data_IF_872218247460
#
_entry.id   IF_872218247460
#
_cell.length_a   1.000
_cell.length_b   1.000
_cell.length_c   1.000
_cell.angle_alpha   90.00
_cell.angle_beta   90.00
_cell.angle_gamma   90.00
#
_symmetry.space_group_name_H-M   'P 1'
#
loop_
_entity.id
_entity.type
_entity.pdbx_description
1 polymer ?
#
# COMPACT_ATOMS: atom_id res chain seq x y z
N UNK A 1 32.15 0.00 -30.73
CA UNK A 1 31.46 -0.55 -29.62
C UNK A 1 30.35 0.34 -28.98
N UNK A 2 28.81 -0.39 -29.02
CA UNK A 2 27.65 0.47 -28.78
C UNK A 2 27.09 0.50 -26.97
N UNK A 3 27.30 1.37 -26.41
CA UNK A 3 27.00 1.69 -25.16
C UNK A 3 25.33 1.84 -24.99
N UNK A 4 24.45 1.55 -23.89
CA UNK A 4 23.67 1.93 -23.52
C UNK A 4 23.47 2.46 -23.10
N UNK A 5 21.92 4.14 -23.31
CA UNK A 5 22.25 5.26 -23.25
C UNK A 5 21.09 5.57 -22.55
N UNK A 6 19.59 4.65 -22.99
CA UNK A 6 18.35 4.90 -22.21
C UNK A 6 17.86 3.77 -22.19
N UNK A 7 17.01 3.25 -21.14
CA UNK A 7 15.79 2.32 -21.29
C UNK A 7 14.86 3.52 -20.96
N UNK A 8 13.49 2.91 -21.77
CA UNK A 8 12.25 3.51 -21.49
C UNK A 8 11.20 2.16 -22.04
N UNK A 9 10.67 2.16 -20.79
CA UNK A 9 9.66 1.03 -20.82
C UNK A 9 10.22 -0.37 -21.45
N UNK A 10 9.94 -0.66 -22.19
CA UNK A 10 10.27 -2.11 -22.97
C UNK A 10 11.14 -2.46 -24.28
N UNK A 11 12.12 -0.74 -23.99
CA UNK A 11 12.87 -0.51 -25.18
C UNK A 11 14.26 0.09 -24.57
N UNK A 12 15.45 -0.05 -25.09
CA UNK A 12 16.71 0.59 -24.82
C UNK A 12 17.08 0.69 -26.31
N UNK A 13 18.17 2.08 -25.97
CA UNK A 13 18.58 2.84 -27.53
C UNK A 13 20.27 2.47 -26.78
N UNK A 14 21.18 2.12 -27.65
CA UNK A 14 22.23 1.96 -28.17
C UNK A 14 22.77 2.91 -29.23
N UNK A 15 24.25 3.55 -28.82
CA UNK A 15 25.01 4.55 -29.42
C UNK A 15 26.22 4.03 -29.87
N UNK A 16 26.40 4.06 -30.90
CA UNK A 16 28.02 4.00 -31.43
C UNK A 16 28.59 4.93 -30.85
N UNK A 17 30.27 4.46 -30.34
CA UNK A 17 31.06 5.39 -30.42
C UNK A 17 31.73 6.12 -31.27
N UNK A 18 32.15 5.12 -32.45
CA UNK A 18 32.66 5.96 -33.56
C UNK A 18 31.89 6.82 -34.27
N UNK A 19 30.64 6.40 -34.78
CA UNK A 19 29.46 7.21 -36.31
C UNK A 19 28.87 7.62 -35.39
N UNK A 20 28.25 7.71 -34.07
CA UNK A 20 27.09 8.59 -33.07
C UNK A 20 25.98 8.04 -33.20
N UNK A 21 25.99 6.69 -34.44
CA UNK A 21 24.54 6.49 -34.72
C UNK A 21 23.79 5.79 -33.59
N UNK A 22 22.37 5.89 -33.37
CA UNK A 22 21.65 5.57 -32.39
C UNK A 22 21.02 4.25 -32.91
N UNK A 23 20.40 2.89 -32.21
CA UNK A 23 19.92 1.95 -32.67
C UNK A 23 19.04 2.04 -31.51
N UNK A 24 17.55 1.58 -31.73
CA UNK A 24 16.72 1.15 -30.69
C UNK A 24 16.35 -0.53 -30.94
N UNK A 25 16.24 -1.30 -29.63
CA UNK A 25 16.19 -2.55 -29.18
C UNK A 25 14.90 -2.48 -28.43
N UNK A 26 14.70 -3.63 -28.55
CA UNK A 26 13.05 -4.61 -27.62
C UNK A 26 13.74 -4.78 -26.90
N UNK A 27 12.88 -5.13 -25.56
CA UNK A 27 13.03 -5.79 -24.49
C UNK A 27 12.10 -6.73 -23.76
N UNK A 28 11.90 -7.60 -23.64
CA UNK A 28 11.02 -8.92 -23.14
C UNK A 28 9.95 -7.88 -22.19
N UNK A 29 8.65 -8.64 -22.22
CA UNK A 29 7.73 -7.70 -21.80
C UNK A 29 7.79 -8.37 -19.92
N UNK A 30 7.97 -7.44 -19.42
CA UNK A 30 8.48 -7.88 -17.41
C UNK A 30 6.76 -8.40 -17.08
N UNK A 31 6.95 -9.01 -16.15
CA UNK A 31 5.71 -9.70 -15.11
C UNK A 31 6.40 -9.68 -13.85
N UNK A 32 6.48 -8.27 -13.35
CA UNK A 32 6.95 -8.28 -11.78
C UNK A 32 6.44 -9.07 -10.64
N UNK A 33 6.51 -9.27 -10.08
CA UNK A 33 5.85 -9.99 -9.04
C UNK A 33 5.55 -8.69 -7.94
N UNK A 34 4.73 -8.11 -7.38
CA UNK A 34 4.69 -7.43 -6.25
C UNK A 34 4.44 -7.87 -4.84
N UNK A 35 5.66 -7.33 -4.02
CA UNK A 35 5.66 -8.22 -2.70
C UNK A 35 5.73 -7.35 -1.58
N UNK A 36 5.07 -6.95 -0.87
CA UNK A 36 4.94 -5.97 -0.01
C UNK A 36 6.01 -6.52 1.41
N UNK A 37 6.75 -6.07 1.98
CA UNK A 37 7.62 -6.18 3.17
C UNK A 37 7.47 -5.27 4.24
N UNK A 38 6.94 -5.63 5.17
CA UNK A 38 6.83 -4.68 6.28
C UNK A 38 8.09 -4.23 6.47
N UNK A 39 8.04 -3.06 7.44
CA UNK A 39 8.75 -2.06 8.30
C UNK A 39 9.93 -2.57 9.07
N UNK A 40 9.42 -3.93 10.12
CA UNK A 40 10.46 -4.73 10.60
C UNK A 40 11.35 -5.52 9.58
N UNK A 41 10.90 -5.72 8.54
CA UNK A 41 11.50 -6.81 7.66
C UNK A 41 12.73 -5.89 7.15
N UNK A 42 12.17 -4.89 6.25
CA UNK A 42 13.11 -3.73 6.03
C UNK A 42 14.33 -3.04 7.10
N UNK A 43 14.09 -3.25 8.32
CA UNK A 43 14.97 -2.33 9.43
C UNK A 43 15.60 -3.66 9.30
N UNK A 44 15.08 -4.83 9.51
CA UNK A 44 15.89 -6.13 9.66
C UNK A 44 17.24 -5.79 8.30
N UNK A 45 16.72 -5.79 7.45
CA UNK A 45 18.32 -5.67 6.03
C UNK A 45 18.59 -5.47 6.03
N UNK A 46 18.29 -3.74 6.64
CA UNK A 46 19.24 -2.36 7.01
C UNK A 46 20.36 -3.04 8.17
N UNK A 47 20.08 -3.59 9.28
CA UNK A 47 21.05 -4.47 10.31
C UNK A 47 22.02 -5.49 9.74
N UNK A 48 21.33 -5.97 8.75
CA UNK A 48 22.35 -7.12 8.27
C UNK A 48 23.62 -6.26 7.53
N UNK A 49 23.57 -5.31 7.03
CA UNK A 49 24.69 -4.75 6.34
C UNK A 49 25.60 -3.90 7.39
N UNK A 50 25.48 -3.88 8.51
CA UNK A 50 26.24 -3.16 9.55
C UNK A 50 26.04 -3.87 10.64
N UNK A 51 25.91 -4.59 11.50
CA UNK A 51 25.88 -5.35 12.88
C UNK A 51 27.23 -4.21 13.17
N UNK A 52 25.99 -3.55 14.40
CA UNK A 52 27.28 -2.48 15.18
C UNK A 52 26.81 -3.35 16.98
N UNK A 53 25.80 -3.94 16.85
CA UNK A 53 25.54 -4.06 18.46
C UNK A 53 25.24 -5.70 18.16
N UNK A 54 25.22 -6.31 19.52
CA UNK A 54 24.89 -8.13 19.71
C UNK A 54 23.83 -8.84 19.41
N UNK A 55 22.67 -7.97 19.43
CA UNK A 55 21.40 -7.73 18.62
C UNK A 55 21.42 -8.64 17.46
N UNK A 56 21.94 -7.17 16.19
CA UNK A 56 22.88 -7.31 15.00
C UNK A 56 22.95 -8.44 14.59
N UNK A 57 23.98 -8.76 15.57
CA UNK A 57 25.32 -9.52 15.45
C UNK A 57 24.14 -11.22 15.52
N UNK A 58 23.85 -11.29 16.31
CA UNK A 58 22.77 -12.93 16.61
C UNK A 58 21.90 -12.36 14.75
N UNK A 59 21.25 -11.62 14.58
CA UNK A 59 20.32 -11.19 13.60
C UNK A 59 21.01 -11.70 12.03
N UNK A 60 22.13 -11.11 12.09
CA UNK A 60 23.45 -11.82 10.95
C UNK A 60 23.61 -12.88 10.69
N UNK A 61 23.65 -13.80 11.98
CA UNK A 61 23.84 -15.06 12.45
C UNK A 61 22.93 -16.07 11.53
N UNK A 62 21.82 -15.63 11.88
CA UNK A 62 20.32 -16.48 11.46
C UNK A 62 20.03 -16.31 9.95
N UNK A 63 20.57 -18.14 9.31
CA UNK A 63 20.68 -18.03 8.24
C UNK A 63 19.65 -17.70 6.81
N UNK A 64 18.36 -17.83 7.69
CA UNK A 64 16.92 -16.90 7.01
C UNK A 64 16.91 -15.54 6.82
N UNK A 65 17.68 -14.33 7.34
CA UNK A 65 17.94 -12.99 6.99
C UNK A 65 18.94 -13.00 5.78
N UNK A 66 20.23 -13.26 5.95
CA UNK A 66 20.62 -13.49 5.03
C UNK A 66 20.36 -14.22 3.47
N UNK A 67 19.70 -15.04 3.81
CA UNK A 67 18.81 -16.30 2.48
C UNK A 67 18.04 -14.96 1.76
N UNK A 68 16.74 -14.77 2.59
CA UNK A 68 16.20 -13.39 2.33
C UNK A 68 16.59 -12.21 1.99
N UNK A 69 17.80 -11.82 2.09
CA UNK A 69 18.34 -10.64 1.64
C UNK A 69 19.04 -11.04 0.07
N UNK A 70 19.98 -12.00 -0.13
CA UNK A 70 20.37 -12.42 -1.42
C UNK A 70 19.45 -12.83 -2.07
N UNK A 71 18.58 -13.46 -1.58
CA UNK A 71 17.23 -14.11 -3.11
C UNK A 71 16.55 -12.47 -3.20
N UNK A 72 15.83 -11.90 -2.13
CA UNK A 72 15.37 -10.08 -2.97
C UNK A 72 16.18 -9.84 -3.62
N UNK A 73 17.07 -8.96 -3.70
CA UNK A 73 18.15 -8.46 -4.20
C UNK A 73 18.53 -9.53 -5.76
N UNK A 74 18.79 -10.27 -5.53
CA UNK A 74 18.97 -10.94 -6.89
C UNK A 74 17.42 -11.34 -7.98
N UNK A 75 16.37 -11.13 -7.08
CA UNK A 75 14.91 -11.10 -8.02
C UNK A 75 14.91 -9.81 -8.59
N UNK A 76 15.47 -8.80 -7.37
CA UNK A 76 15.22 -7.36 -7.73
C UNK A 76 16.57 -7.22 -9.21
N UNK A 77 17.68 -7.33 -8.98
CA UNK A 77 18.58 -7.40 -10.00
C UNK A 77 18.25 -8.31 -11.68
N UNK A 78 17.61 -9.01 -10.64
CA UNK A 78 16.77 -10.07 -12.41
C UNK A 78 15.15 -8.97 -12.97
N UNK A 79 14.70 -7.97 -12.69
CA UNK A 79 13.69 -7.30 -12.66
C UNK A 79 12.21 -8.55 -12.50
N UNK A 80 12.65 -9.04 -11.59
CA UNK A 80 11.12 -10.37 -11.29
C UNK A 80 10.28 -10.01 -10.30
N UNK A 81 10.49 -8.98 -9.51
CA UNK A 81 9.96 -8.94 -8.51
C UNK A 81 10.24 -6.54 -8.24
N UNK A 82 9.30 -6.37 -7.60
CA UNK A 82 9.07 -4.84 -7.34
C UNK A 82 8.43 -4.95 -5.70
N UNK A 83 9.55 -4.44 -5.24
CA UNK A 83 8.79 -4.22 -3.35
C UNK A 83 8.76 -2.74 -3.23
N UNK A 84 7.21 -2.36 -3.68
CA UNK A 84 7.05 -0.74 -3.18
C UNK A 84 7.03 -0.53 -1.84
N UNK A 85 7.20 0.62 -1.46
CA UNK A 85 6.92 1.10 -0.54
C UNK A 85 5.53 2.15 -0.65
N UNK A 86 5.13 1.82 0.91
CA UNK A 86 3.78 2.73 1.18
C UNK A 86 3.81 4.14 2.22
N UNK A 87 2.88 5.06 1.94
CA UNK A 87 2.82 5.68 3.10
C UNK A 87 3.25 5.59 4.30
N UNK A 88 2.74 4.44 4.97
CA UNK A 88 3.05 3.59 6.43
C UNK A 88 4.36 3.29 6.33
N UNK A 89 4.94 3.28 5.62
CA UNK A 89 6.75 3.40 5.34
C UNK A 89 7.51 4.52 5.56
N UNK A 90 7.39 5.65 4.83
CA UNK A 90 7.61 7.28 5.13
C UNK A 90 7.28 7.72 6.12
N UNK A 91 6.09 7.25 6.77
CA UNK A 91 5.72 7.80 8.18
C UNK A 91 6.60 7.10 9.53
N UNK A 92 6.79 5.89 9.20
CA UNK A 92 7.69 5.29 9.96
C UNK A 92 9.23 5.40 9.99
N UNK A 93 9.32 5.86 8.44
CA UNK A 93 11.27 5.72 8.31
C UNK A 93 11.18 7.20 8.73
N UNK A 94 10.31 7.99 9.01
CA UNK A 94 10.48 9.53 9.37
C UNK A 94 10.95 9.81 10.87
N UNK A 95 10.43 8.99 11.29
CA UNK A 95 10.59 8.71 13.06
C UNK A 95 11.38 7.86 13.77
N UNK A 96 12.25 7.58 12.51
CA UNK A 96 12.92 6.49 12.68
C UNK A 96 14.28 7.07 13.20
N UNK A 97 15.41 6.84 13.70
CA UNK A 97 16.67 7.38 14.16
C UNK A 97 17.90 6.58 12.75
N UNK A 98 17.15 5.71 11.81
CA UNK A 98 17.70 4.92 11.06
C UNK A 98 17.26 5.37 9.58
N UNK A 99 16.50 6.67 9.45
CA UNK A 99 15.55 7.11 8.35
C UNK A 99 16.15 6.98 7.13
N UNK A 100 17.87 7.72 6.95
CA UNK A 100 18.92 7.77 5.64
C UNK A 100 19.00 6.31 5.00
N UNK A 101 19.27 5.28 5.95
CA UNK A 101 19.56 3.80 5.97
C UNK A 101 18.12 3.11 4.98
N UNK A 102 16.95 3.20 5.91
CA UNK A 102 15.48 3.02 5.46
C UNK A 102 15.37 3.37 4.56
N UNK A 103 15.29 4.66 3.69
CA UNK A 103 15.37 5.32 2.69
C UNK A 103 15.96 4.75 1.50
N UNK A 104 17.21 4.89 1.56
CA UNK A 104 18.04 3.44 0.70
C UNK A 104 17.69 2.45 0.37
N UNK A 105 17.17 1.63 1.53
CA UNK A 105 16.88 0.70 1.06
C UNK A 105 15.24 0.42 0.69
N UNK A 106 14.67 1.67 0.46
CA UNK A 106 13.43 0.98 -0.07
C UNK A 106 13.72 1.60 -1.50
N UNK A 107 14.23 2.58 -1.80
CA UNK A 107 14.89 2.74 -3.03
C UNK A 107 15.46 2.13 -4.05
N UNK A 108 15.87 0.90 -3.44
CA UNK A 108 17.24 0.01 -3.78
C UNK A 108 15.71 -1.39 -3.99
N UNK A 109 15.07 -1.59 -3.38
CA UNK A 109 13.94 -2.90 -3.15
C UNK A 109 12.59 -2.46 -4.17
N UNK A 110 12.30 -0.85 -4.05
CA UNK A 110 11.25 -0.22 -5.27
C UNK A 110 11.60 -0.14 -6.49
N UNK A 111 12.96 0.37 -6.59
CA UNK A 111 13.18 1.16 -8.05
C UNK A 111 12.67 2.69 -8.20
N UNK A 112 12.18 2.91 -7.00
CA UNK A 112 11.16 4.11 -6.90
C UNK A 112 9.95 4.22 -7.22
N UNK A 113 9.29 3.02 -7.17
CA UNK A 113 8.33 2.89 -7.15
C UNK A 113 7.21 2.72 -5.82
N UNK A 114 6.40 3.06 -5.51
CA UNK A 114 5.68 3.38 -4.10
C UNK A 114 3.92 2.94 -4.70
N UNK A 115 3.05 2.73 -3.16
CA UNK A 115 1.86 2.66 -3.65
C UNK A 115 1.31 3.91 -3.28
N UNK A 116 0.11 4.30 -3.82
CA UNK A 116 -0.54 5.25 -3.82
C UNK A 116 -0.61 5.71 -2.12
N UNK A 117 -1.06 6.72 -1.53
CA UNK A 117 -1.88 6.67 -0.38
C UNK A 117 -3.60 6.16 -0.33
N UNK A 118 -3.71 5.46 1.06
CA UNK A 118 -4.51 5.26 1.14
C UNK A 118 -6.28 5.59 1.21
N UNK A 119 -5.95 6.76 1.14
CA UNK A 119 -7.31 7.73 0.12
C UNK A 119 -7.31 7.89 -0.58
N UNK A 120 -6.67 7.46 -1.76
CA UNK A 120 -6.84 7.48 -2.99
C UNK A 120 -7.49 6.05 -3.39
N UNK A 121 -6.86 4.91 -2.94
CA UNK A 121 -6.90 3.46 -2.98
C UNK A 121 -8.73 3.49 -2.19
N UNK A 122 -9.00 4.19 -1.18
CA UNK A 122 -10.62 4.25 -0.68
C UNK A 122 -11.01 4.92 -1.56
N UNK A 123 -10.99 5.84 -2.45
CA UNK A 123 -11.64 6.83 -3.54
C UNK A 123 -11.86 5.76 -4.45
N UNK A 124 -10.91 5.28 -4.91
CA UNK A 124 -11.04 4.30 -6.60
C UNK A 124 -12.21 3.41 -6.52
N UNK A 125 -12.52 2.68 -4.93
CA UNK A 125 -12.84 1.81 -4.76
C UNK A 125 -14.72 2.06 -4.37
N UNK A 126 -14.15 3.12 -3.87
CA UNK A 126 -15.68 3.86 -3.23
C UNK A 126 -16.56 4.52 -4.95
N UNK A 127 -15.42 4.97 -5.47
CA UNK A 127 -15.76 5.46 -6.89
C UNK A 127 -16.42 4.70 -7.60
N UNK A 128 -15.83 3.45 -7.92
CA UNK A 128 -16.38 2.26 -8.55
C UNK A 128 -17.88 1.72 -8.16
N UNK A 129 -18.09 1.91 -6.79
CA UNK A 129 -19.62 1.49 -6.12
C UNK A 129 -20.51 2.25 -6.18
N UNK A 130 -19.67 4.00 -6.43
CA UNK A 130 -20.74 4.93 -6.55
C UNK A 130 -21.54 4.75 -8.12
N UNK A 131 -20.50 4.68 -9.04
CA UNK A 131 -20.58 4.45 -10.40
C UNK A 131 -21.56 3.19 -11.02
N UNK A 132 -21.11 1.86 -10.30
CA UNK A 132 -21.39 0.64 -10.64
C UNK A 132 -23.13 0.94 -10.32
N UNK A 133 -23.87 1.16 -8.90
CA UNK A 133 -24.61 1.66 -8.47
C UNK A 133 -25.55 2.74 -9.59
N UNK A 134 -25.27 4.11 -9.46
CA UNK A 134 -25.66 5.17 -10.83
C UNK A 134 -26.02 4.15 -12.02
N UNK A 135 -25.25 3.35 -12.05
CA UNK A 135 -25.34 2.13 -13.75
C UNK A 135 -26.68 1.58 -13.51
N UNK A 136 -26.91 0.65 -11.96
CA UNK A 136 -27.65 -0.03 -11.92
C UNK A 136 -26.92 -1.47 -12.14
N UNK A 137 -25.73 -1.91 -12.30
CA UNK A 137 -24.51 -2.78 -12.63
C UNK A 137 -23.93 -3.34 -11.02
N UNK A 138 -23.11 -4.34 -10.97
CA UNK A 138 -21.89 -4.88 -10.20
C UNK A 138 -21.07 -4.20 -10.76
N UNK A 139 -20.47 -3.92 -9.45
CA UNK A 139 -18.97 -3.44 -9.38
C UNK A 139 -17.66 -4.21 -10.09
N UNK A 140 -17.25 -3.53 -10.58
CA UNK A 140 -16.05 -3.99 -11.29
C UNK A 140 -14.75 -3.80 -10.51
N UNK A 141 -13.79 -3.94 -9.40
CA UNK A 141 -12.87 -3.80 -9.14
C UNK A 141 -11.37 -4.01 -9.55
N UNK A 142 -11.31 -3.02 -10.11
CA UNK A 142 -9.69 -3.12 -10.74
C UNK A 142 -8.39 -3.13 -9.30
N UNK A 143 -8.06 -4.59 -9.56
CA UNK A 143 -6.81 -4.88 -8.65
C UNK A 143 -5.36 -5.33 -9.38
N UNK A 144 -5.35 -4.93 -10.56
CA UNK A 144 -4.10 -4.54 -11.67
C UNK A 144 -3.49 -3.89 -10.34
N UNK A 145 -2.09 -4.12 -10.14
CA UNK A 145 -1.13 -3.69 -9.07
C UNK A 145 -0.84 -1.75 -9.63
N UNK A 146 -0.66 -1.58 -10.97
CA UNK A 146 -0.79 -0.49 -11.97
C UNK A 146 -1.77 0.99 -11.67
N UNK A 147 -2.69 -0.02 -10.96
CA UNK A 147 -3.79 1.14 -10.84
C UNK A 147 -3.57 1.74 -9.10
N UNK A 148 -2.41 1.78 -8.41
CA UNK A 148 -2.41 2.35 -6.94
C UNK A 148 -0.69 2.23 -7.12
N UNK A 149 0.07 2.06 -7.86
CA UNK A 149 1.61 1.97 -8.08
C UNK A 149 1.74 4.05 -8.48
N UNK A 150 3.06 4.07 -8.09
CA UNK A 150 3.57 5.44 -8.59
C UNK A 150 4.11 5.17 -10.43
N UNK A 151 4.11 3.88 -10.70
CA UNK A 151 4.58 3.81 -12.14
C UNK A 151 4.49 2.40 -12.51
N UNK A 152 4.54 2.17 -13.57
CA UNK A 152 4.43 0.64 -14.54
C UNK A 152 5.40 -0.33 -13.55
N UNK A 153 5.12 -1.01 -12.83
CA UNK A 153 6.03 -2.17 -12.30
C UNK A 153 6.90 -3.38 -13.29
N UNK A 154 5.68 -2.97 -14.28
CA UNK A 154 6.58 -4.39 -15.72
C UNK A 154 7.60 -3.30 -16.20
N UNK A 155 7.89 -1.77 -16.07
CA UNK A 155 8.68 -1.61 -16.71
C UNK A 155 10.39 -1.90 -16.57
N UNK A 156 10.94 -1.98 -17.78
CA UNK A 156 12.74 -1.88 -16.69
C UNK A 156 13.36 -0.81 -16.70
N UNK A 157 13.92 -1.15 -15.53
CA UNK A 157 14.81 -0.06 -14.37
C UNK A 157 15.62 0.96 -15.08
N UNK A 158 15.30 2.26 -14.93
CA UNK A 158 16.16 2.63 -15.85
C UNK A 158 17.84 3.15 -14.69
N UNK A 159 18.66 3.39 -15.65
CA UNK A 159 19.84 3.18 -15.03
C UNK A 159 20.07 4.38 -14.23
N UNK A 160 19.50 5.34 -14.23
CA UNK A 160 19.45 6.90 -13.63
C UNK A 160 18.18 7.10 -13.63
N UNK A 161 17.69 7.64 -12.27
CA UNK A 161 16.36 8.13 -11.55
C UNK A 161 16.80 9.16 -10.63
N UNK A 162 16.06 10.27 -10.44
CA UNK A 162 16.02 11.04 -9.61
C UNK A 162 14.76 11.15 -8.83
N UNK A 163 14.62 10.85 -7.50
CA UNK A 163 13.68 10.54 -6.31
C UNK A 163 13.84 12.01 -5.79
N UNK A 164 12.48 13.13 -5.34
CA UNK A 164 12.71 13.99 -5.15
C UNK A 164 11.06 13.53 -3.93
N UNK A 165 11.67 13.36 -2.87
CA UNK A 165 10.67 12.72 -1.42
C UNK A 165 10.21 13.63 -0.22
N UNK A 166 10.32 14.86 -0.59
CA UNK A 166 9.95 15.94 0.85
C UNK A 166 8.74 16.83 0.74
N UNK A 167 7.71 16.08 1.69
CA UNK A 167 6.46 16.81 1.74
C UNK A 167 6.26 17.79 2.75
N UNK A 168 6.43 19.05 2.79
CA UNK A 168 6.95 19.81 3.82
C UNK A 168 5.99 20.25 4.51
N UNK A 169 4.42 19.56 4.16
CA UNK A 169 3.33 19.88 5.26
C UNK A 169 3.24 18.55 6.01
N UNK A 170 4.01 17.30 6.03
CA UNK A 170 3.89 16.26 6.67
C UNK A 170 5.08 16.09 7.93
N UNK A 171 4.71 16.84 9.04
CA UNK A 171 5.65 16.67 10.52
C UNK A 171 5.27 15.54 11.27
N UNK A 172 6.50 15.67 11.82
CA UNK A 172 6.63 14.16 13.04
C UNK A 172 6.27 14.12 13.82
N UNK A 173 5.71 15.60 14.22
CA UNK A 173 5.02 15.75 15.26
C UNK A 173 3.44 15.38 15.23
N UNK A 174 3.14 15.66 13.69
CA UNK A 174 1.56 15.35 13.34
C UNK A 174 1.72 13.76 13.42
N UNK A 175 2.35 13.24 12.42
CA UNK A 175 2.27 11.82 12.36
C UNK A 175 1.88 11.00 13.89
N UNK A 176 2.92 11.36 15.05
CA UNK A 176 2.98 10.72 16.19
C UNK A 176 1.54 10.57 16.47
N UNK A 177 0.93 12.43 16.54
CA UNK A 177 -0.27 13.14 16.79
C UNK A 177 -1.26 11.60 16.48
N UNK A 178 -1.76 11.45 14.78
CA UNK A 178 -2.58 10.75 14.47
C UNK A 178 -2.41 9.59 14.68
N UNK A 179 -1.26 9.25 14.72
CA UNK A 179 -1.18 7.50 15.27
C UNK A 179 -1.35 7.18 16.49
N UNK A 180 -1.19 7.99 17.80
CA UNK A 180 -1.90 7.70 18.58
C UNK A 180 -3.14 8.08 19.06
N UNK A 181 -3.92 8.96 18.72
CA UNK A 181 -5.35 9.54 18.63
C UNK A 181 -6.54 8.10 17.68
N UNK A 182 -5.52 8.03 16.98
CA UNK A 182 -5.91 6.57 16.15
C UNK A 182 -6.34 5.16 17.26
N UNK A 183 -4.53 4.91 18.03
CA UNK A 183 -4.64 4.01 18.08
C UNK A 183 -5.67 4.57 20.24
N UNK A 184 -5.28 5.71 20.47
CA UNK A 184 -6.56 5.67 21.69
C UNK A 184 -8.09 5.09 21.06
N UNK A 185 -8.37 5.40 19.93
CA UNK A 185 -9.81 5.29 19.71
C UNK A 185 -10.29 3.91 19.64
N UNK A 186 -9.08 3.01 19.27
CA UNK A 186 -9.39 1.19 19.03
C UNK A 186 -9.32 0.61 20.31
N UNK A 187 -8.31 1.36 21.24
CA UNK A 187 -8.29 1.11 22.83
C UNK A 187 -9.53 1.58 23.58
N UNK A 188 -10.30 2.48 23.47
CA UNK A 188 -11.85 2.62 23.99
C UNK A 188 -12.49 1.72 23.60
N UNK A 189 -12.47 1.27 22.06
CA UNK A 189 -13.25 0.38 21.88
C UNK A 189 -13.04 -1.19 22.21
N UNK A 190 -11.97 -1.11 22.38
CA UNK A 190 -11.45 -2.79 22.75
C UNK A 190 -12.25 -2.98 24.38
N UNK A 191 -11.92 -1.72 25.31
CA UNK A 191 -12.01 -1.82 26.53
C UNK A 191 -13.50 -1.38 26.98
N UNK A 192 -14.24 -0.63 26.16
CA UNK A 192 -15.58 -0.23 26.62
C UNK A 192 -16.50 -0.74 26.21
N UNK A 193 -16.23 -1.36 24.68
CA UNK A 193 -17.77 -1.90 23.95
C UNK A 193 -17.31 -2.98 23.53
N UNK A 194 -16.01 -3.76 22.90
CA UNK A 194 -15.82 -4.97 22.37
C UNK A 194 -15.97 -6.28 23.80
N UNK A 195 -14.99 -5.32 24.44
CA UNK A 195 -14.91 -6.73 25.59
C UNK A 195 -15.55 -6.58 26.80
N UNK A 196 -16.60 -5.53 26.95
CA UNK A 196 -18.19 -5.83 27.56
C UNK A 196 -19.49 -6.37 26.50
N UNK A 197 -19.13 -6.99 25.73
CA UNK A 197 -20.13 -7.15 24.92
C UNK A 197 -19.72 -8.73 23.96
N UNK A 198 -20.60 -9.90 24.28
CA UNK A 198 -20.31 -11.15 23.79
C UNK A 198 -21.60 -11.36 22.31
N UNK A 199 -20.51 -10.93 20.99
CA UNK A 199 -21.59 -11.02 19.65
C UNK A 199 -20.71 -12.29 18.92
N UNK A 200 -21.01 -12.48 18.12
CA UNK A 200 -20.41 -13.83 16.99
C UNK A 200 -19.59 -12.63 15.86
N UNK A 201 -18.68 -13.56 15.18
CA UNK A 201 -18.10 -12.25 14.11
C UNK A 201 -18.82 -11.82 13.47
N UNK A 202 -20.01 -12.13 12.66
CA UNK A 202 -20.75 -11.88 11.70
C UNK A 202 -21.63 -10.83 12.10
N UNK A 203 -21.67 -10.47 13.24
CA UNK A 203 -22.35 -8.89 14.31
C UNK A 203 -21.48 -8.08 14.17
N UNK A 204 -20.39 -8.29 14.60
CA UNK A 204 -18.69 -7.03 14.51
C UNK A 204 -18.81 -7.21 13.40
N UNK A 205 -18.48 -7.78 12.18
CA UNK A 205 -18.24 -7.63 11.14
C UNK A 205 -18.86 -6.72 10.36
N UNK A 206 -20.53 -6.78 10.21
CA UNK A 206 -21.52 -6.45 9.73
C UNK A 206 -21.19 -5.23 10.46
N UNK A 207 -21.26 -4.58 11.62
CA UNK A 207 -21.33 -3.49 12.22
C UNK A 207 -19.98 -2.76 12.06
N UNK A 208 -18.95 -3.02 11.90
CA UNK A 208 -17.41 -1.96 11.30
C UNK A 208 -18.13 -1.96 9.99
N UNK A 209 -18.34 -2.52 9.29
CA UNK A 209 -18.90 -2.01 7.80
C UNK A 209 -19.77 -1.37 7.63
N UNK A 210 -21.00 -0.91 8.20
CA UNK A 210 -22.01 -0.25 8.56
C UNK A 210 -21.85 1.02 8.78
N UNK A 211 -21.00 0.70 10.16
CA UNK A 211 -20.51 1.85 10.45
C UNK A 211 -19.63 3.42 9.76
N UNK A 212 -18.77 2.73 9.09
CA UNK A 212 -17.85 3.46 8.21
C UNK A 212 -18.62 4.28 7.41
N UNK A 213 -20.03 4.01 6.65
CA UNK A 213 -20.77 5.04 5.82
C UNK A 213 -21.21 6.07 6.58
N UNK A 214 -21.97 6.10 7.96
CA UNK A 214 -21.93 7.22 9.19
C UNK A 214 -21.07 8.12 9.39
N UNK A 215 -19.81 7.68 10.04
CA UNK A 215 -18.43 8.13 10.19
C UNK A 215 -17.98 8.96 9.14
N UNK A 216 -17.52 8.50 7.97
CA UNK A 216 -17.81 9.67 6.66
C UNK A 216 -19.18 11.03 6.53
N UNK A 217 -19.78 10.58 6.53
CA UNK A 217 -21.00 11.28 6.57
C UNK A 217 -21.12 12.53 7.69
N UNK A 218 -20.37 12.22 9.04
CA UNK A 218 -20.37 12.92 10.53
C UNK A 218 -18.97 13.70 10.22
N UNK A 219 -18.10 13.12 9.44
CA UNK A 219 -16.31 13.88 8.95
C UNK A 219 -17.07 14.76 7.85
N UNK A 220 -17.52 14.66 7.02
CA UNK A 220 -18.03 15.49 5.99
C UNK A 220 -18.66 17.22 6.69
N UNK A 221 -19.49 16.88 7.62
CA UNK A 221 -20.34 17.96 8.09
C UNK A 221 -19.44 18.63 9.10
N UNK A 222 -18.59 17.69 9.99
CA UNK A 222 -17.86 18.30 10.83
C UNK A 222 -16.93 19.24 10.43
N UNK A 223 -16.35 18.74 9.36
CA UNK A 223 -15.15 19.47 8.23
C UNK A 223 -15.70 20.63 7.87
N UNK A 224 -16.63 20.66 7.01
CA UNK A 224 -17.66 21.59 6.45
C UNK A 224 -18.06 23.21 7.64
N UNK A 225 -18.33 22.46 8.71
CA UNK A 225 -18.58 23.15 10.14
C UNK A 225 -16.93 24.04 10.62
N UNK A 226 -16.35 23.25 10.67
CA UNK A 226 -14.71 24.78 10.90
C UNK A 226 -14.33 24.47 9.99
N UNK A 227 -14.62 24.84 8.45
CA UNK A 227 -13.94 25.38 7.17
C UNK A 227 -14.84 26.79 7.74
N UNK A 228 -16.15 26.96 7.94
CA UNK A 228 -16.88 27.90 7.96
C UNK A 228 -16.75 29.21 9.08
N UNK A 229 -16.13 28.18 10.38
CA UNK A 229 -16.01 29.15 11.75
C UNK A 229 -14.09 29.62 11.10
N UNK A 230 -14.06 29.38 10.07
CA UNK A 230 -12.83 29.76 9.64
C UNK A 230 -12.61 30.53 8.70
N UNK A 231 -13.60 30.49 8.13
CA UNK A 231 -13.85 31.83 7.15
C UNK A 231 -14.30 32.82 7.75
N UNK A 232 -15.34 32.77 8.81
CA UNK A 232 -15.91 33.75 9.47
C UNK A 232 -14.96 34.46 10.85
N UNK A 233 -14.16 33.65 10.63
CA UNK A 233 -13.05 33.98 11.40
C UNK A 233 -11.58 34.94 10.89
N UNK A 234 -11.49 35.01 9.67
CA UNK A 234 -10.07 35.69 8.66
C UNK A 234 -10.70 37.30 8.64
N UNK A 235 -9.77 37.88 9.35
CA UNK A 235 -9.58 39.24 8.44
C UNK A 235 -8.56 39.68 7.34
N UNK A 236 -9.45 40.01 6.08
CA UNK A 236 -9.13 39.77 4.50
C UNK A 236 -7.84 40.94 4.80
N UNK A 237 -7.09 41.00 6.06
CA UNK A 237 -6.16 42.06 5.90
C UNK A 237 -4.74 41.01 6.28
N UNK A 238 -5.12 40.62 7.25
CA UNK A 238 -4.44 39.34 7.89
C UNK A 238 -3.74 38.30 6.84
N UNK A 239 -2.50 38.51 6.95
CA UNK A 239 -1.76 37.10 6.52
C UNK A 239 -2.11 35.30 6.84
N UNK A 240 -2.75 35.04 6.19
CA UNK A 240 -3.38 33.40 6.54
C UNK A 240 -2.20 32.45 7.49
N UNK A 241 -2.50 31.85 8.34
CA UNK A 241 -1.28 31.17 9.20
C UNK A 241 -1.48 29.52 8.44
N UNK A 242 -0.15 29.17 8.23
CA UNK A 242 -0.35 27.55 7.95
C UNK A 242 -1.60 26.70 9.06
N UNK A 243 -1.91 26.88 9.83
CA UNK A 243 -2.53 26.15 10.60
C UNK A 243 -4.25 26.34 10.31
N UNK A 244 -4.77 27.75 9.66
CA UNK A 244 -5.31 28.54 8.83
C UNK A 244 -5.78 27.53 7.69
N UNK A 245 -4.63 27.95 7.01
CA UNK A 245 -4.53 27.09 5.42
C UNK A 245 -4.94 25.93 5.26
N UNK A 246 -4.29 24.89 6.49
CA UNK A 246 -4.48 23.79 6.37
C UNK A 246 -5.99 22.91 6.87
N UNK A 247 -7.12 24.05 7.40
CA UNK A 247 -8.16 23.76 7.34
C UNK A 247 -9.00 24.19 6.38
N UNK A 248 -8.30 24.93 5.24
CA UNK A 248 -8.80 25.10 4.13
C UNK A 248 -8.96 23.90 2.98
N UNK A 249 -7.55 22.84 3.60
CA UNK A 249 -7.31 21.85 2.87
C UNK A 249 -8.95 20.91 3.19
N UNK A 250 -9.52 19.79 1.90
CA UNK A 250 -10.75 19.16 1.73
C UNK A 250 -10.39 18.26 2.85
N UNK A 251 -11.16 17.66 4.08
CA UNK A 251 -10.77 16.45 4.28
C UNK A 251 -10.90 14.98 3.79
N UNK A 252 -10.55 14.05 4.53
CA UNK A 252 -10.57 12.82 3.25
C UNK A 252 -12.61 12.60 2.64
N UNK A 253 -12.68 12.68 3.67
CA UNK A 253 -14.52 12.68 3.13
C UNK A 253 -14.78 13.83 2.30
N UNK A 254 -14.60 14.99 2.26
CA UNK A 254 -14.98 16.28 1.28
C UNK A 254 -14.11 15.28 0.03
N UNK A 255 -12.95 15.47 -0.01
CA UNK A 255 -12.31 14.66 -1.42
C UNK A 255 -12.66 13.57 -1.63
N UNK A 256 -13.66 12.63 -1.13
CA UNK A 256 -14.16 11.36 -1.34
C UNK A 256 -15.47 11.71 -2.21
N UNK A 257 -16.18 12.68 -1.64
CA UNK A 257 -17.54 13.14 -1.99
C UNK A 257 -17.04 13.76 -3.50
N UNK A 258 -16.14 14.55 -3.63
CA UNK A 258 -15.85 15.11 -4.86
C UNK A 258 -15.51 14.37 -5.50
N UNK A 259 -14.86 13.35 -5.67
CA UNK A 259 -14.21 11.88 -6.49
C UNK A 259 -15.52 11.43 -6.57
N UNK A 260 -16.28 10.82 -5.61
CA UNK A 260 -17.80 10.41 -6.06
C UNK A 260 -18.84 11.02 -7.36
N UNK A 261 -18.96 12.61 -7.15
CA UNK A 261 -19.28 13.61 -7.72
C UNK A 261 -18.90 13.26 -8.94
N UNK A 262 -17.76 13.54 -9.31
CA UNK A 262 -17.15 13.74 -9.94
C UNK A 262 -17.29 12.11 -11.72
N UNK A 263 -16.98 10.77 -10.68
CA UNK A 263 -17.37 9.80 -11.57
C UNK A 263 -18.58 9.49 -12.08
N UNK A 264 -19.98 9.89 -10.89
CA UNK A 264 -21.13 10.05 -11.13
C UNK A 264 -21.71 10.72 -12.17
N UNK A 265 -20.27 12.35 -13.06
CA UNK A 265 -20.49 13.19 -13.83
C UNK A 265 -20.34 12.46 -15.13
N UNK A 266 -19.63 11.27 -15.26
CA UNK A 266 -19.23 10.94 -16.72
C UNK A 266 -19.69 8.77 -16.63
N UNK A 267 -20.63 8.62 -16.53
CA UNK A 267 -21.10 7.28 -16.38
C UNK A 267 -20.52 6.51 -17.97
N UNK A 268 -20.43 5.53 -17.95
CA UNK A 268 -19.71 4.47 -19.44
C UNK A 268 -20.36 4.73 -20.48
N UNK A 269 -21.23 4.68 -19.99
CA UNK A 269 -22.25 5.16 -20.53
C UNK A 269 -23.27 6.00 -20.74
N UNK A 270 -23.48 6.99 -21.72
CA UNK A 270 -24.27 7.81 -22.05
C UNK A 270 -23.61 8.90 -21.80
N UNK A 271 -24.60 10.88 -21.68
CA UNK A 271 -23.83 11.90 -21.52
C UNK A 271 -23.67 12.00 -20.36
N UNK A 272 -22.89 13.58 -20.67
CA UNK A 272 -22.43 14.09 -18.63
C UNK A 272 -24.02 14.73 -18.33
N UNK A 273 -23.77 13.93 -17.06
CA UNK A 273 -25.33 14.04 -16.11
C UNK A 273 -25.00 15.36 -15.21
N UNK A 274 -26.24 16.02 -15.10
CA UNK A 274 -26.41 17.94 -14.85
C UNK A 274 -26.12 17.59 -13.06
N UNK A 275 -25.38 18.80 -12.66
CA UNK A 275 -25.33 18.70 -10.93
C UNK A 275 -26.24 18.62 -10.22
N UNK A 276 -27.61 18.96 -11.38
CA UNK A 276 -28.82 18.34 -10.01
C UNK A 276 -28.96 17.02 -9.41
N UNK A 277 -28.83 16.02 -11.37
CA UNK A 277 -28.75 14.57 -11.20
C UNK A 277 -27.37 14.54 -10.19
N UNK A 278 -26.38 14.80 -10.12
CA UNK A 278 -25.28 14.20 -9.37
C UNK A 278 -25.56 14.24 -7.98
N UNK A 279 -26.18 15.35 -7.66
CA UNK A 279 -26.05 15.54 -6.21
C UNK A 279 -27.86 14.94 -5.86
N UNK A 280 -28.87 14.23 -6.71
CA UNK A 280 -29.80 13.34 -6.58
C UNK A 280 -28.95 12.31 -6.21
N UNK A 281 -28.51 11.80 -7.20
CA UNK A 281 -27.92 10.29 -7.04
C UNK A 281 -27.44 10.34 -5.81
N UNK A 282 -26.44 11.46 -5.54
CA UNK A 282 -24.97 11.33 -4.14
C UNK A 282 -26.18 11.04 -2.93
N UNK A 283 -26.98 11.59 -3.03
CA UNK A 283 -27.76 11.57 -1.57
C UNK A 283 -28.75 10.16 -1.81
N UNK A 284 -29.26 9.35 -2.59
CA UNK A 284 -29.24 8.19 -2.33
C UNK A 284 -28.77 7.44 -2.23
N UNK A 285 -27.22 7.20 -2.92
CA UNK A 285 -25.60 6.39 -2.76
C UNK A 285 -25.55 6.24 -1.25
N UNK A 286 -25.69 7.78 -0.72
CA UNK A 286 -25.62 7.93 0.77
C UNK A 286 -26.28 7.01 1.54
N UNK A 287 -27.48 6.69 1.30
CA UNK A 287 -28.75 6.07 1.67
C UNK A 287 -28.30 4.54 1.41
N UNK A 288 -28.00 4.23 0.37
CA UNK A 288 -27.83 3.01 0.38
C UNK A 288 -26.94 1.83 0.96
N UNK A 289 -25.87 2.56 1.76
CA UNK A 289 -25.32 1.92 2.58
C UNK A 289 -24.06 1.06 1.38
N UNK A 290 -24.15 1.09 0.22
CA UNK A 290 -23.38 0.32 -0.62
C UNK A 290 -21.48 0.70 -0.24
N UNK A 291 -20.82 1.73 0.12
CA UNK A 291 -19.61 1.78 0.83
C UNK A 291 -19.09 0.43 1.63
N UNK A 292 -19.88 0.03 2.36
CA UNK A 292 -20.00 -0.98 2.95
C UNK A 292 -19.38 -2.63 2.34
N UNK A 293 -19.68 -1.91 1.18
CA UNK A 293 -19.19 -3.07 0.11
C UNK A 293 -17.73 -3.06 -0.36
N UNK A 294 -17.23 -1.78 -0.06
CA UNK A 294 -15.67 -1.61 -0.59
C UNK A 294 -14.81 -2.96 -0.24
N UNK A 295 -13.89 -3.26 -0.83
CA UNK A 295 -13.15 -4.50 -0.69
C UNK A 295 -12.16 -4.04 0.50
N UNK A 296 -11.16 -2.96 0.72
CA UNK A 296 -10.41 -2.55 1.99
C UNK A 296 -11.81 -2.40 2.85
N UNK A 297 -12.60 -2.01 3.14
CA UNK A 297 -13.14 -1.98 3.76
C UNK A 297 -13.93 -3.28 4.71
N UNK A 298 -14.26 -4.36 3.92
CA UNK A 298 -14.16 -5.65 4.00
C UNK A 298 -13.06 -6.19 4.87
N UNK A 299 -11.98 -6.06 4.79
CA UNK A 299 -10.46 -6.57 4.77
C UNK A 299 -10.46 -6.06 6.40
N UNK A 300 -10.64 -4.79 6.35
CA UNK A 300 -10.07 -3.62 7.53
C UNK A 300 -11.14 -4.54 8.53
N UNK A 301 -12.68 -4.81 8.20
CA UNK A 301 -13.85 -4.83 9.14
C UNK A 301 -13.54 -6.71 9.48
N UNK A 302 -13.17 -7.69 8.72
CA UNK A 302 -13.00 -8.88 9.49
C UNK A 302 -11.81 -8.99 10.24
N UNK A 303 -10.49 -8.02 10.43
CA UNK A 303 -9.66 -8.24 11.18
C UNK A 303 -10.12 -7.37 12.64
N UNK A 304 -10.67 -6.50 12.63
CA UNK A 304 -11.35 -5.54 13.50
C UNK A 304 -12.69 -6.52 14.52
N UNK A 305 -13.18 -7.42 13.83
CA UNK A 305 -14.50 -8.31 14.39
C UNK A 305 -13.68 -9.51 15.11
N UNK A 306 -12.53 -9.48 14.41
CA UNK A 306 -11.47 -11.01 15.21
C UNK A 306 -10.85 -10.51 16.79
N UNK A 307 -10.22 -9.34 16.39
CA UNK A 307 -10.34 -8.36 17.81
C UNK A 307 -11.66 -8.49 18.35
N UNK A 308 -12.54 -7.63 18.42
CA UNK A 308 -13.69 -7.96 19.00
C UNK A 308 -14.05 -8.91 19.63
N UNK A 309 -13.78 -9.99 19.19
CA UNK A 309 -14.27 -11.64 19.88
C UNK A 309 -13.40 -12.00 20.53
N UNK A 310 -11.82 -11.63 20.04
CA UNK A 310 -10.35 -12.00 21.36
C UNK A 310 -10.95 -11.02 22.42
N UNK A 311 -11.39 -9.70 22.80
CA UNK A 311 -11.39 -8.89 23.52
C UNK A 311 -12.83 -9.55 24.04
N UNK A 312 -13.78 -9.85 23.80
CA UNK A 312 -15.18 -10.44 24.25
C UNK A 312 -14.46 -11.90 25.17
N UNK A 313 -14.18 -12.85 24.34
CA UNK A 313 -13.15 -14.18 25.12
C UNK A 313 -12.59 -13.45 26.15
N UNK A 314 -12.20 -12.47 27.01
CA UNK A 314 -11.46 -12.08 27.62
C UNK A 314 -9.79 -11.84 27.36
N UNK A 315 -9.68 -11.36 26.30
CA UNK A 315 -7.78 -10.97 26.09
C UNK A 315 -7.91 -9.57 26.87
N UNK A 316 -6.75 -9.10 27.40
CA UNK A 316 -6.61 -8.68 27.94
C UNK A 316 -5.98 -7.17 27.70
N UNK A 317 -4.91 -7.44 27.06
CA UNK A 317 -4.44 -6.46 26.24
C UNK A 317 -4.88 -5.73 25.40
N UNK A 318 -5.45 -4.56 24.71
CA UNK A 318 -5.72 -4.29 23.64
C UNK A 318 -4.53 -4.37 22.30
N UNK A 319 -4.78 -4.54 20.93
CA UNK A 319 -3.85 -4.53 20.04
C UNK A 319 -2.95 -3.13 20.43
N UNK A 320 -2.03 -3.00 19.88
CA UNK A 320 -0.45 -2.24 19.86
C UNK A 320 -0.76 -0.82 18.86
N UNK A 321 -0.04 0.09 19.02
CA UNK A 321 -0.05 0.98 17.49
C UNK A 321 0.28 0.49 16.57
N UNK A 322 1.28 -1.07 16.23
CA UNK A 322 1.85 -0.93 14.89
C UNK A 322 0.80 -1.54 14.62
N UNK A 323 -0.20 -2.88 15.35
CA UNK A 323 -1.32 -3.46 14.58
C UNK A 323 -2.54 -3.09 13.97
N UNK A 324 -2.33 -2.00 14.26
CA UNK A 324 -3.68 -0.64 13.67
C UNK A 324 -3.15 -0.38 12.13
N UNK A 325 -1.58 -0.37 12.08
CA UNK A 325 -1.35 0.28 10.60
C UNK A 325 -0.80 -0.99 10.04
N UNK A 326 -0.63 -2.19 10.44
CA UNK A 326 -0.37 -3.14 9.71
C UNK A 326 -1.49 -3.72 9.10
N UNK A 327 -3.09 -3.81 9.82
CA UNK A 327 -4.45 -3.78 9.09
C UNK A 327 -4.41 -2.95 8.27
N UNK A 328 -4.65 -1.74 8.63
CA UNK A 328 -4.72 -0.95 6.56
C UNK A 328 -3.87 -1.14 6.43
N UNK A 329 -2.41 -1.58 6.06
CA UNK A 329 -1.66 -2.31 5.25
C UNK A 329 -2.23 -2.98 4.51
N UNK A 330 -2.75 -4.11 5.16
CA UNK A 330 -3.56 -5.33 4.62
C UNK A 330 -4.50 -4.78 3.79
N UNK A 331 -5.77 -4.12 4.29
CA UNK A 331 -6.82 -3.95 4.10
C UNK A 331 -6.56 -2.91 2.49
N UNK A 332 -5.74 -2.88 2.43
CA UNK A 332 -5.88 -1.68 0.88
C UNK A 332 -4.63 -2.27 0.29
N UNK A 333 -3.70 -2.86 0.54
CA UNK A 333 -2.36 -3.35 -0.71
C UNK A 333 -2.48 -4.80 -0.77
N UNK A 334 -3.15 -5.83 0.16
CA UNK A 334 -3.74 -7.24 -0.22
C UNK A 334 -4.04 -7.60 -1.40
N UNK A 335 -4.73 -7.08 -2.11
CA UNK A 335 -5.68 -7.10 -3.51
C UNK A 335 -4.81 -7.51 -4.89
N UNK A 336 -3.63 -6.04 -3.90
CA UNK A 336 -2.92 -5.72 -5.40
C UNK A 336 -1.08 -6.26 -5.28
N UNK A 337 -0.86 -7.15 -4.28
CA UNK A 337 0.27 -7.65 -4.01
C UNK A 337 0.28 -9.03 -4.24
N UNK A 338 0.96 -10.01 -4.64
CA UNK A 338 1.52 -11.24 -5.41
C UNK A 338 1.74 -12.06 -3.39
N UNK A 339 2.80 -11.23 -2.67
CA UNK A 339 2.81 -11.44 -1.25
C UNK A 339 3.11 -10.26 -0.01
N UNK A 340 2.52 -10.55 0.61
CA UNK A 340 3.04 -9.90 2.07
C UNK A 340 3.60 -10.34 3.31
N UNK A 341 4.93 -9.86 3.37
CA UNK A 341 5.51 -10.64 4.87
C UNK A 341 5.45 -9.89 5.64
N UNK A 342 4.72 -10.02 6.94
CA UNK A 342 3.62 -9.16 7.96
C UNK A 342 4.14 -9.86 9.27
N UNK A 343 4.15 -8.67 10.57
CA UNK A 343 4.40 -9.33 11.79
C UNK A 343 3.35 -10.64 12.12
N UNK A 344 3.47 -11.41 13.21
CA UNK A 344 3.09 -12.93 13.32
C UNK A 344 1.67 -12.47 13.12
N UNK A 345 1.52 -11.86 14.38
CA UNK A 345 -0.19 -11.48 14.98
C UNK A 345 -1.16 -11.04 14.04
N UNK A 346 -0.57 -10.00 12.93
CA UNK A 346 -1.37 -9.26 11.76
C UNK A 346 -1.43 -10.85 11.22
N UNK A 347 -0.66 -11.84 10.56
CA UNK A 347 -0.72 -12.65 9.83
C UNK A 347 -2.07 -13.50 10.60
N UNK A 348 -1.90 -13.86 12.13
CA UNK A 348 -2.57 -14.34 12.77
C UNK A 348 -4.36 -13.99 13.25
N UNK A 349 -4.44 -12.76 12.77
CA UNK A 349 -5.82 -12.04 12.59
C UNK A 349 -6.23 -12.77 11.66
N UNK A 350 -5.66 -12.46 10.11
CA UNK A 350 -6.89 -12.53 8.96
C UNK A 350 -6.77 -14.38 9.25
N UNK A 351 -5.75 -15.11 9.79
CA UNK A 351 -6.47 -16.68 9.57
C UNK A 351 -7.09 -17.02 10.58
N UNK A 352 -7.61 -15.85 11.83
CA UNK A 352 -8.70 -16.18 12.49
C UNK A 352 -10.16 -15.93 11.86
N UNK A 353 -9.96 -15.56 11.01
CA UNK A 353 -11.48 -15.15 10.19
C UNK A 353 -12.17 -16.09 9.65
N UNK A 354 -13.34 -16.38 10.13
CA UNK A 354 -13.96 -17.80 9.71
C UNK A 354 -13.79 -18.02 8.01
N UNK A 355 -13.76 -19.49 7.88
CA UNK A 355 -13.16 -19.85 6.63
C UNK A 355 -14.05 -19.43 5.61
N UNK A 356 -15.80 -19.38 5.68
CA UNK A 356 -16.70 -19.05 4.41
C UNK A 356 -16.82 -17.19 4.48
N UNK A 357 -16.05 -16.74 4.93
CA UNK A 357 -15.25 -15.28 4.80
C UNK A 357 -14.40 -14.73 3.97
N UNK A 358 -13.53 -15.71 4.93
CA UNK A 358 -12.06 -15.23 4.61
C UNK A 358 -11.21 -15.14 3.12
N UNK A 359 -10.63 -14.34 2.76
CA UNK A 359 -10.69 -13.94 1.11
C UNK A 359 -9.43 -15.13 0.82
N UNK A 360 -9.48 -15.64 -0.33
CA UNK A 360 -8.49 -16.46 -0.65
C UNK A 360 -6.98 -15.76 -1.10
N UNK A 361 -6.97 -14.25 -1.13
CA UNK A 361 -5.82 -13.65 -0.74
C UNK A 361 -4.99 -14.02 0.96
N UNK A 362 -6.08 -14.33 1.49
CA UNK A 362 -5.02 -14.35 3.03
C UNK A 362 -3.91 -15.50 2.59
N UNK A 363 -3.76 -16.28 1.77
CA UNK A 363 -2.78 -17.33 1.56
C UNK A 363 -1.41 -16.59 0.70
N UNK A 364 -1.39 -15.02 0.46
CA UNK A 364 -0.36 -14.45 -0.02
C UNK A 364 0.40 -13.79 1.63
N UNK A 365 -0.28 -14.02 2.67
CA UNK A 365 0.35 -13.54 3.88
C UNK A 365 1.18 -14.22 4.56
N UNK A 366 2.27 -13.61 4.40
CA UNK A 366 4.00 -14.39 5.31
C UNK A 366 4.20 -13.64 6.24
N UNK A 367 4.82 -14.58 7.32
CA UNK A 367 5.47 -14.10 8.71
C UNK A 367 6.71 -15.11 8.90
N UNK A 368 7.58 -14.61 10.45
CA UNK A 368 8.58 -15.68 10.78
C UNK A 368 8.07 -17.07 10.76
N UNK A 369 6.50 -17.39 11.06
CA UNK A 369 5.94 -18.65 11.43
C UNK A 369 6.28 -19.26 10.48
N UNK A 370 6.19 -18.60 9.14
CA UNK A 370 5.39 -19.68 7.95
C UNK A 370 7.16 -18.73 6.58
N UNK A 371 8.20 -18.70 7.53
CA UNK A 371 9.39 -17.99 6.83
C UNK A 371 10.23 -18.81 5.65
N UNK A 372 10.21 -20.37 6.00
CA UNK A 372 10.31 -21.69 4.50
C UNK A 372 9.57 -21.25 3.66
N UNK A 373 8.50 -21.16 3.72
CA UNK A 373 7.45 -21.29 2.50
C UNK A 373 7.45 -19.82 1.60
N UNK A 374 7.68 -18.73 2.19
CA UNK A 374 7.86 -17.59 1.65
C UNK A 374 9.73 -17.52 1.09
N UNK A 375 10.67 -18.21 1.89
CA UNK A 375 11.79 -18.44 1.07
C UNK A 375 11.70 -19.33 -0.38
N UNK A 376 10.88 -20.41 -0.13
CA UNK A 376 10.45 -20.97 -1.41
C UNK A 376 9.24 -20.90 -2.46
N UNK A 377 8.43 -19.73 -2.19
CA UNK A 377 7.96 -18.49 -3.25
C UNK A 377 9.08 -18.05 -3.87
N UNK A 378 9.66 -16.76 -2.97
CA UNK A 378 10.86 -16.22 -3.76
C UNK A 378 11.30 -17.01 -5.11
N UNK A 379 12.20 -18.36 -4.64
CA UNK A 379 12.97 -19.34 -5.13
C UNK A 379 12.33 -19.85 -6.53
N UNK A 380 11.02 -20.05 -6.12
CA UNK A 380 9.92 -20.74 -7.56
C UNK A 380 10.19 -19.25 -8.46
N UNK A 381 9.69 -17.84 -8.02
CA UNK A 381 9.86 -17.07 -8.70
C UNK A 381 11.34 -16.83 -9.75
N UNK A 382 12.35 -16.95 -8.84
CA UNK A 382 13.94 -16.73 -9.42
C UNK A 382 13.59 -17.95 -10.58
N UNK A 383 13.36 -19.43 -10.24
CA UNK A 383 13.45 -20.75 -11.18
C UNK A 383 12.54 -20.59 -12.80
N UNK A 384 11.59 -19.44 -12.16
CA UNK A 384 10.58 -19.37 -13.65
C UNK A 384 11.34 -18.61 -14.73
N UNK A 385 12.31 -17.86 -13.92
CA UNK A 385 12.87 -16.74 -15.10
C UNK A 385 13.47 -17.33 -16.60
N UNK A 386 13.58 -17.21 -17.38
CA UNK A 386 13.54 -17.74 -19.20
C UNK A 386 14.80 -17.32 -19.65
N UNK A 387 15.69 -18.18 -20.92
CA UNK A 387 16.71 -17.77 -21.12
C UNK A 387 16.95 -16.61 -22.19
N UNK A 388 15.46 -15.81 -22.49
CA UNK A 388 15.20 -14.44 -23.30
C UNK A 388 14.98 -13.42 -22.16
N UNK A 389 14.82 -14.03 -21.30
CA UNK A 389 14.85 -12.59 -19.91
C UNK A 389 16.25 -12.42 -19.35
N UNK A 390 16.96 -13.95 -19.16
CA UNK A 390 18.51 -13.69 -19.04
C UNK A 390 19.18 -13.00 -20.41
N UNK A 391 19.29 -13.34 -21.07
CA UNK A 391 19.75 -12.49 -22.60
C UNK A 391 19.53 -11.38 -21.96
N UNK A 392 18.26 -10.36 -22.01
CA UNK A 392 18.08 -9.13 -21.70
C UNK A 392 18.62 -8.69 -20.76
N UNK A 393 18.78 -8.91 -19.80
CA UNK A 393 19.57 -9.05 -18.40
C UNK A 393 20.94 -8.75 -19.09
N UNK A 394 21.74 -9.64 -19.32
CA UNK A 394 23.05 -9.50 -19.66
C UNK A 394 23.32 -8.75 -20.87
N UNK A 395 22.67 -8.40 -21.97
CA UNK A 395 22.28 -7.17 -22.66
C UNK A 395 22.58 -5.86 -22.10
N UNK A 396 21.46 -5.73 -21.21
CA UNK A 396 21.42 -4.25 -20.51
C UNK A 396 21.92 -4.04 -19.18
N UNK A 397 22.47 -4.88 -18.56
CA UNK A 397 23.05 -4.43 -16.90
C UNK A 397 24.55 -5.53 -16.76
N UNK A 398 24.42 -6.35 -18.00
CA UNK A 398 25.93 -7.22 -18.08
C UNK A 398 25.49 -8.41 -16.82
N UNK A 399 26.63 -9.10 -17.47
CA UNK A 399 26.73 -10.37 -16.04
C UNK A 399 26.82 -10.84 -14.86
N UNK A 400 27.19 -9.75 -13.79
CA UNK A 400 27.24 -9.27 -12.69
C UNK A 400 25.94 -9.63 -11.83
N UNK A 401 24.53 -9.40 -12.70
CA UNK A 401 23.47 -9.44 -12.27
C UNK A 401 22.83 -10.51 -12.64
N UNK A 402 23.86 -11.67 -12.78
CA UNK A 402 23.43 -13.01 -13.40
C UNK A 402 23.69 -13.82 -12.27
N UNK A 403 24.53 -13.56 -11.41
CA UNK A 403 24.87 -14.69 -10.16
C UNK A 403 23.66 -15.30 -9.28
N UNK A 404 23.96 -16.83 -9.39
CA UNK A 404 23.00 -17.42 -8.62
C UNK A 404 21.52 -17.58 -9.76
N UNK A 405 21.52 -17.38 -11.13
CA UNK A 405 20.39 -18.01 -11.66
C UNK A 405 21.37 -19.20 -12.27
N UNK A 406 19.90 -20.30 -12.14
CA UNK A 406 19.94 -21.75 -12.44
C UNK A 406 21.33 -21.43 -13.97
N UNK A 407 22.09 -22.78 -14.06
CA UNK A 407 23.01 -22.84 -14.88
C UNK A 407 22.30 -23.33 -16.58
N UNK A 408 21.01 -24.31 -15.95
CA UNK A 408 20.30 -24.44 -17.41
C UNK A 408 19.81 -23.15 -17.82
N UNK A 409 19.61 -21.97 -17.28
CA UNK A 409 19.11 -20.68 -17.94
C UNK A 409 19.47 -19.88 -18.01
N UNK A 410 21.21 -19.81 -17.91
CA UNK A 410 22.47 -18.95 -18.50
C UNK A 410 22.94 -19.39 -20.27
#
# INVERSE_FOLDING_TARGET
>A
VFGILLIRGSRYTRRCRDCWTTADFRLPTLRKKIIYLDQFVISNLVKLKNPTTPAQAKLAADPFWQELYDLIFQLRHLQMICCPDSWSHEEESRISNMNADLKEMYERLSGGNSFEQFDGIKAKQIGELALAWSEGREPQFNFDPRSVLSKDPDEWDERFYISVQDNPFVTEAGIRQTRQAHHANVVRLFKDVWAKQVRDFDYWYDLERTDYQRAIAQSVVQSQRERQGVIASIDPREQMSMEALNKFLPSFAEGLLTSILHVMQFPREGGVRSPEEQTKLLACFSKANRISEAPFLKLQAMMYAVIAMKAAAGQREPPNEGMTTDIDNVAHLLPYCDAMFLDKECRALMLNVPMHVRPDDAKKLYSMQVKVEFLAFLREIRDSITVEHVQAIREVYGDKDLRGVPAAQQ
#
